data_IF_703946959661
#
_entry.id   IF_703946959661
#
_cell.length_a   1.000
_cell.length_b   1.000
_cell.length_c   1.000
_cell.angle_alpha   90.00
_cell.angle_beta   90.00
_cell.angle_gamma   90.00
#
_symmetry.space_group_name_H-M   'P 1'
#
loop_
_entity.id
_entity.type
_entity.pdbx_description
1 polymer ?
#
# COMPACT_ATOMS: atom_id res chain seq x y z
N UNK A 1 20.33 -9.39 -31.18
CA UNK A 1 19.99 -9.91 -29.89
C UNK A 1 19.05 -9.43 -29.58
N UNK A 2 18.08 -10.67 -29.45
CA UNK A 2 16.69 -10.21 -28.67
C UNK A 2 16.95 -10.39 -27.67
N UNK A 3 16.88 -8.77 -26.44
CA UNK A 3 16.86 -9.12 -25.24
C UNK A 3 15.64 -10.17 -24.74
N UNK A 4 16.43 -11.49 -23.99
CA UNK A 4 15.27 -11.52 -23.46
C UNK A 4 14.63 -10.89 -22.24
N UNK A 5 13.05 -10.63 -22.33
CA UNK A 5 12.31 -9.86 -21.58
C UNK A 5 12.36 -11.11 -20.36
N UNK A 6 13.14 -10.86 -19.59
CA UNK A 6 13.12 -11.25 -17.65
C UNK A 6 12.15 -10.93 -16.67
N UNK A 7 10.61 -11.84 -17.13
CA UNK A 7 9.57 -11.30 -16.26
C UNK A 7 9.89 -11.94 -14.54
N UNK A 8 10.24 -10.76 -13.71
CA UNK A 8 10.16 -11.05 -12.33
C UNK A 8 9.42 -10.40 -11.66
N UNK A 9 8.29 -10.84 -11.19
CA UNK A 9 7.64 -11.01 -10.06
C UNK A 9 8.04 -11.10 -8.25
N UNK A 10 8.49 -9.70 -8.20
CA UNK A 10 8.99 -10.42 -6.66
C UNK A 10 7.82 -10.55 -6.06
N UNK A 11 7.36 -11.65 -5.74
CA UNK A 11 6.78 -11.66 -4.75
C UNK A 11 7.56 -11.94 -2.79
N UNK A 12 6.87 -11.44 -2.29
CA UNK A 12 7.34 -12.29 -1.10
C UNK A 12 8.47 -11.69 0.01
N UNK A 13 8.41 -10.25 -0.10
CA UNK A 13 8.92 -9.74 1.26
C UNK A 13 7.38 -9.23 1.74
N UNK A 14 7.68 -9.62 3.07
CA UNK A 14 6.41 -9.31 3.46
C UNK A 14 6.25 -7.30 3.99
N UNK A 15 5.36 -7.29 3.10
CA UNK A 15 5.21 -5.64 3.11
C UNK A 15 4.02 -5.20 3.90
N UNK A 16 4.31 -5.00 4.91
CA UNK A 16 3.83 -3.39 5.96
C UNK A 16 3.67 -2.36 5.43
N UNK A 17 1.85 -1.66 5.89
CA UNK A 17 1.84 -0.52 5.21
C UNK A 17 2.57 0.74 5.24
N UNK A 18 2.88 1.68 5.28
CA UNK A 18 3.73 3.27 5.22
C UNK A 18 2.66 4.09 5.25
N UNK A 19 1.70 4.47 4.49
CA UNK A 19 1.45 5.60 4.14
C UNK A 19 0.09 5.44 5.35
N UNK A 20 0.25 6.22 6.16
CA UNK A 20 -0.57 7.20 6.86
C UNK A 20 -2.09 7.10 6.58
N UNK A 21 -2.43 7.86 5.87
CA UNK A 21 -3.89 8.32 5.17
C UNK A 21 -4.03 7.57 4.42
N UNK A 22 -5.39 6.89 4.79
CA UNK A 22 -6.21 5.78 4.13
C UNK A 22 -6.74 6.11 2.84
N UNK A 23 -6.96 7.08 3.31
CA UNK A 23 -8.45 8.04 2.33
C UNK A 23 -7.30 8.42 0.46
N UNK A 24 -6.05 9.27 1.28
CA UNK A 24 -4.78 9.43 -0.13
C UNK A 24 -4.59 8.44 -0.51
N UNK A 25 -4.55 7.30 0.20
CA UNK A 25 -4.15 5.71 -0.54
C UNK A 25 -5.52 5.25 -1.13
N UNK A 26 -6.64 5.51 -1.05
CA UNK A 26 -8.30 5.42 -2.12
C UNK A 26 -7.90 6.42 -3.33
N UNK A 27 -7.78 7.65 -2.93
CA UNK A 27 -7.56 8.42 -4.37
C UNK A 27 -6.26 7.74 -5.13
N UNK A 28 -5.71 7.59 -4.27
CA UNK A 28 -4.49 7.33 -5.48
C UNK A 28 -4.72 5.82 -6.23
N UNK A 29 -5.37 5.09 -5.69
CA UNK A 29 -6.11 3.61 -6.21
C UNK A 29 -6.81 4.14 -7.34
N UNK A 30 -8.02 5.43 -7.00
CA UNK A 30 -8.68 5.46 -7.90
C UNK A 30 -8.22 6.06 -9.65
N UNK A 31 -6.86 6.75 -9.04
CA UNK A 31 -6.12 7.89 -10.23
C UNK A 31 -5.08 6.60 -10.61
N UNK A 32 -4.57 5.59 -10.24
CA UNK A 32 -4.43 4.34 -11.04
C UNK A 32 -5.46 3.56 -12.15
N UNK A 33 -6.15 3.54 -11.31
CA UNK A 33 -7.35 2.65 -12.61
C UNK A 33 -7.90 3.86 -13.80
N UNK A 34 -7.50 4.98 -13.75
CA UNK A 34 -8.09 5.86 -15.18
C UNK A 34 -6.45 6.11 -15.95
N UNK A 35 -5.28 6.44 -15.34
CA UNK A 35 -4.13 5.73 -16.08
C UNK A 35 -3.10 5.27 -14.88
N UNK A 36 -2.25 3.87 -16.06
CA UNK A 36 -1.03 3.82 -15.09
C UNK A 36 -0.29 4.89 -14.86
N UNK A 37 0.50 5.63 -13.13
CA UNK A 37 1.43 6.10 -12.87
C UNK A 37 2.33 5.69 -13.60
N UNK A 38 3.34 6.92 -13.65
CA UNK A 38 4.89 7.20 -13.66
C UNK A 38 5.26 7.57 -12.32
N UNK A 39 6.39 7.14 -11.76
CA UNK A 39 6.81 7.74 -10.47
C UNK A 39 6.85 9.29 -10.75
N UNK A 40 7.22 9.91 -12.28
CA UNK A 40 7.31 11.15 -12.42
C UNK A 40 6.07 12.01 -12.48
N UNK A 41 4.96 11.45 -13.03
CA UNK A 41 3.84 12.02 -13.40
C UNK A 41 2.62 12.42 -12.15
N UNK A 42 3.62 12.31 -10.99
CA UNK A 42 2.63 11.78 -10.04
C UNK A 42 2.82 13.38 -8.90
N UNK A 43 4.40 13.77 -8.87
CA UNK A 43 5.02 14.92 -8.34
C UNK A 43 3.81 16.07 -8.29
N UNK A 44 3.49 16.10 -9.82
CA UNK A 44 2.80 17.75 -10.08
C UNK A 44 1.07 17.42 -9.87
N UNK A 45 0.37 16.07 -9.84
CA UNK A 45 -1.04 15.97 -9.80
C UNK A 45 -1.50 15.51 -8.30
N UNK A 46 -1.00 14.73 -7.78
CA UNK A 46 -1.21 14.70 -6.20
C UNK A 46 -0.28 15.05 -5.20
N UNK A 47 -0.63 16.13 -4.39
CA UNK A 47 -0.20 16.71 -3.46
C UNK A 47 0.62 15.43 -2.24
N UNK A 48 -0.04 15.30 -1.96
CA UNK A 48 0.43 13.89 -1.13
C UNK A 48 2.10 13.20 -1.68
N UNK A 49 2.17 13.18 -2.99
CA UNK A 49 3.07 11.69 -3.96
C UNK A 49 4.78 13.16 -3.78
N UNK A 50 4.77 14.77 -3.81
CA UNK A 50 5.73 15.61 -3.73
C UNK A 50 7.08 14.74 -3.93
N UNK A 51 7.49 13.95 -3.09
CA UNK A 51 8.84 12.95 -2.83
C UNK A 51 8.51 11.40 -3.26
N UNK A 52 9.59 11.04 -3.55
CA UNK A 52 9.80 9.76 -4.14
C UNK A 52 9.55 8.85 -3.11
N UNK A 53 10.00 9.00 -1.42
CA UNK A 53 9.76 8.18 -0.40
C UNK A 53 8.44 8.13 -0.35
N UNK A 54 7.97 8.84 -0.47
CA UNK A 54 6.47 9.12 -0.32
C UNK A 54 5.73 7.74 -1.20
N UNK A 55 5.59 8.24 -2.43
CA UNK A 55 5.28 7.04 -3.62
C UNK A 55 5.70 5.55 -2.89
N UNK A 56 6.95 5.50 -2.33
CA UNK A 56 7.60 4.22 -2.23
C UNK A 56 6.31 3.87 -1.34
N UNK A 57 6.07 4.54 0.07
CA UNK A 57 5.17 4.18 1.19
C UNK A 57 3.86 4.24 0.51
N UNK A 58 3.09 4.73 -0.17
CA UNK A 58 1.46 4.42 -0.90
C UNK A 58 1.95 3.17 -1.54
N UNK A 59 3.20 3.02 -2.47
CA UNK A 59 2.98 1.75 -3.53
C UNK A 59 2.97 0.41 -2.65
N UNK A 60 3.56 0.57 -1.28
CA UNK A 60 3.98 -0.82 -0.59
C UNK A 60 2.39 -0.99 0.01
N UNK A 61 1.88 -0.04 0.86
CA UNK A 61 0.51 -0.15 1.22
C UNK A 61 -0.25 -0.38 0.04
N UNK A 62 -0.54 -0.31 -1.10
CA UNK A 62 -1.65 -0.94 -2.06
C UNK A 62 -1.10 -2.39 -2.61
N UNK A 63 0.18 -2.51 -2.41
CA UNK A 63 0.74 -4.08 -2.53
C UNK A 63 0.25 -4.78 -1.53
N UNK A 64 0.72 -4.58 0.01
CA UNK A 64 0.14 -5.06 1.33
C UNK A 64 -1.59 -5.45 0.80
N UNK A 65 -2.69 -4.13 0.74
CA UNK A 65 -3.78 -4.18 0.36
C UNK A 65 -4.18 -5.36 -0.91
N UNK A 66 -3.35 -5.41 -1.42
CA UNK A 66 -2.97 -6.81 -2.72
C UNK A 66 -3.59 -6.50 -3.59
N UNK A 67 -4.04 -4.85 -4.17
CA UNK A 67 -4.75 -4.28 -5.04
C UNK A 67 -4.26 -3.78 -6.26
N UNK A 68 -2.80 -3.92 -6.04
CA UNK A 68 -1.99 -3.32 -7.05
C UNK A 68 -1.21 -4.34 -7.31
N UNK A 69 -0.19 -4.39 -8.56
CA UNK A 69 0.86 -4.94 -8.41
C UNK A 69 2.15 -3.92 -8.78
N UNK A 70 3.57 -4.19 -9.01
CA UNK A 70 4.60 -3.99 -9.27
C UNK A 70 4.82 -4.31 -11.07
N UNK A 71 5.37 -3.53 -11.81
CA UNK A 71 5.92 -3.55 -12.83
C UNK A 71 7.36 -2.69 -13.44
N UNK A 72 8.32 -3.61 -13.71
CA UNK A 72 9.48 -2.36 -14.16
C UNK A 72 9.94 -2.70 -15.75
N UNK A 73 9.87 -1.41 -16.20
CA UNK A 73 10.12 -1.67 -17.34
C UNK A 73 11.32 -0.75 -17.66
N UNK A 74 12.52 -0.45 -18.51
CA UNK A 74 13.24 0.34 -18.66
C UNK A 74 13.89 0.69 -17.33
N UNK A 75 14.35 -0.12 -16.24
CA UNK A 75 14.32 0.60 -14.94
C UNK A 75 13.43 1.42 -14.57
N UNK A 76 12.29 1.91 -15.03
CA UNK A 76 11.42 2.55 -14.17
C UNK A 76 10.58 1.98 -13.75
N UNK A 77 9.56 2.40 -12.61
CA UNK A 77 8.68 1.15 -11.59
C UNK A 77 7.65 2.27 -11.68
N UNK A 78 6.24 1.10 -12.29
CA UNK A 78 5.18 1.49 -12.60
C UNK A 78 4.08 0.59 -11.74
N UNK A 79 3.35 0.90 -11.13
CA UNK A 79 1.99 0.37 -10.58
C UNK A 79 1.12 0.70 -11.26
N UNK A 80 0.21 -0.42 -11.19
CA UNK A 80 -1.01 -0.88 -11.96
C UNK A 80 -2.03 -1.52 -11.40
N UNK A 81 -3.70 -1.19 -11.09
CA UNK A 81 -4.04 -1.89 -10.36
C UNK A 81 -4.61 -3.52 -10.73
N UNK A 82 -4.68 -4.05 -10.29
CA UNK A 82 -5.38 -5.32 -10.58
C UNK A 82 -6.61 -6.11 -10.93
N UNK A 83 -7.01 -7.43 -10.47
CA UNK A 83 -8.61 -7.88 -10.36
C UNK A 83 -8.88 -7.17 -9.14
N UNK A 84 -8.58 -7.42 -8.00
CA UNK A 84 -9.02 -7.16 -6.91
C UNK A 84 -8.81 -5.63 -6.86
N UNK A 85 -8.37 -5.00 -7.08
CA UNK A 85 -8.10 -3.20 -7.25
C UNK A 85 -9.26 -3.16 -8.32
N UNK A 86 -9.74 -3.17 -8.90
CA UNK A 86 -11.06 -2.88 -9.87
C UNK A 86 -11.99 -3.31 -9.59
N UNK A 87 -11.61 -4.49 -9.21
CA UNK A 87 -13.22 -5.26 -8.21
C UNK A 87 -13.68 -4.40 -7.37
N UNK A 88 -13.04 -3.71 -6.32
CA UNK A 88 -13.42 -2.65 -5.38
C UNK A 88 -13.62 -1.63 -5.73
N UNK A 89 -12.99 -0.92 -6.95
CA UNK A 89 -13.49 0.27 -7.38
C UNK A 89 -15.09 0.00 -8.01
N UNK A 90 -15.14 -1.30 -8.71
CA UNK A 90 -16.57 -1.10 -9.44
C UNK A 90 -17.70 -1.41 -8.08
N UNK A 91 -17.41 -1.89 -7.04
CA UNK A 91 -18.51 -1.93 -6.11
C UNK A 91 -18.96 -0.77 -5.42
N UNK A 92 -20.90 -0.94 -5.46
CA UNK A 92 -21.69 0.17 -5.32
C UNK A 92 -21.12 1.50 -3.97
N UNK A 93 -20.46 0.69 -3.01
CA UNK A 93 -19.47 1.56 -2.55
C UNK A 93 -17.88 1.30 -2.11
N UNK A 94 -17.63 1.52 -3.05
CA UNK A 94 -15.71 0.91 -3.82
C UNK A 94 -14.95 2.21 -2.62
N UNK A 95 -15.24 3.22 -1.58
CA UNK A 95 -14.91 3.55 -0.27
C UNK A 95 -14.74 2.55 0.44
N UNK A 96 -15.94 2.14 1.03
CA UNK A 96 -16.52 1.52 2.24
C UNK A 96 -15.38 -0.07 1.82
N UNK A 97 -15.61 -0.35 0.46
CA UNK A 97 -15.31 -1.73 0.21
C UNK A 97 -13.78 -1.69 0.73
N UNK A 98 -13.36 -0.70 0.59
CA UNK A 98 -11.86 -0.38 0.34
C UNK A 98 -11.25 -0.56 2.05
N UNK A 99 -11.96 0.60 2.47
CA UNK A 99 -11.82 0.27 4.10
C UNK A 99 -11.75 -0.94 4.65
N UNK A 100 -12.75 -1.83 4.48
CA UNK A 100 -13.25 -3.26 5.12
C UNK A 100 -12.38 -4.21 4.15
N UNK A 101 -11.34 -4.03 3.52
CA UNK A 101 -10.22 -4.54 2.80
C UNK A 101 -9.06 -4.57 3.81
N UNK A 102 -8.91 -2.92 4.07
CA UNK A 102 -7.56 -2.62 5.32
C UNK A 102 -8.00 -2.93 6.45
N UNK A 103 -9.16 -3.17 6.77
CA UNK A 103 -9.47 -3.95 8.02
C UNK A 103 -9.16 -5.60 7.74
N UNK A 104 -9.51 -6.38 7.30
CA UNK A 104 -9.44 -7.84 6.74
C UNK A 104 -7.94 -7.81 6.46
N UNK A 105 -7.14 -7.26 5.95
CA UNK A 105 -5.42 -7.19 5.75
C UNK A 105 -4.74 -7.31 7.17
N UNK A 106 -5.90 -5.95 8.33
CA UNK A 106 -4.86 -5.78 9.33
C UNK A 106 -4.90 -6.85 9.98
N UNK A 107 -6.15 -7.61 10.04
CA UNK A 107 -6.55 -8.64 10.79
C UNK A 107 -5.92 -10.23 10.41
N UNK A 108 -5.90 -10.60 9.31
CA UNK A 108 -5.21 -11.44 8.62
C UNK A 108 -3.78 -11.46 8.78
N UNK A 109 -2.55 -10.44 9.04
CA UNK A 109 -1.78 -10.10 9.33
C UNK A 109 -1.23 -9.87 10.94
N UNK A 110 -2.72 -10.22 11.75
CA UNK A 110 -2.26 -10.29 12.87
C UNK A 110 -1.65 -8.27 13.43
N UNK A 111 -2.06 -7.25 13.00
CA UNK A 111 -1.44 -5.97 12.97
C UNK A 111 -2.87 -5.12 13.52
N UNK A 112 -3.85 -5.69 13.78
CA UNK A 112 -5.36 -4.79 13.85
C UNK A 112 -5.42 -4.46 15.35
N UNK A 113 -4.75 -4.32 15.99
CA UNK A 113 -4.34 -3.75 17.26
C UNK A 113 -4.02 -2.19 17.98
N UNK A 114 -4.27 -1.91 19.03
CA UNK A 114 -3.74 -0.10 19.27
C UNK A 114 -2.58 -0.23 20.26
N UNK A 115 -2.07 -1.58 20.88
CA UNK A 115 -1.00 -1.75 21.82
C UNK A 115 -0.29 -1.48 21.22
N UNK A 116 1.22 -0.46 21.17
CA UNK A 116 2.40 0.02 20.48
C UNK A 116 3.10 -1.23 21.22
N UNK A 117 3.43 -1.59 22.20
CA UNK A 117 4.52 -2.61 22.66
C UNK A 117 4.09 -4.08 21.97
N UNK A 118 2.82 -4.45 21.75
CA UNK A 118 2.56 -5.43 20.96
C UNK A 118 2.85 -5.52 19.50
N UNK A 119 2.50 -4.38 18.74
CA UNK A 119 2.87 -4.19 17.42
C UNK A 119 4.41 -3.98 17.38
N UNK A 120 5.53 -3.10 18.08
CA UNK A 120 6.44 -3.18 18.11
C UNK A 120 7.16 -4.66 17.81
N UNK A 121 6.98 -5.92 19.28
CA UNK A 121 7.11 -6.87 19.22
C UNK A 121 6.96 -8.20 17.52
N UNK A 122 5.97 -8.01 17.19
CA UNK A 122 5.55 -8.33 16.20
C UNK A 122 6.26 -8.00 15.19
N UNK A 123 6.16 -6.35 14.45
CA UNK A 123 6.88 -6.04 13.63
C UNK A 123 8.15 -6.35 13.62
N UNK A 124 8.88 -6.39 14.55
CA UNK A 124 10.85 -6.82 14.82
C UNK A 124 10.94 -8.34 14.58
N UNK A 125 9.82 -9.13 15.70
CA UNK A 125 9.90 -10.91 15.61
C UNK A 125 9.44 -11.33 14.70
N UNK A 126 8.07 -10.87 13.93
CA UNK A 126 7.28 -12.07 13.23
C UNK A 126 8.18 -11.80 11.91
N UNK A 127 8.06 -9.92 11.72
CA UNK A 127 8.20 -9.43 10.20
C UNK A 127 9.48 -9.08 10.31
N UNK A 128 10.64 -9.43 10.98
CA UNK A 128 12.04 -9.03 10.74
C UNK A 128 12.42 -7.40 10.37
N UNK A 129 11.57 -6.32 11.02
CA UNK A 129 11.48 -5.12 11.06
C UNK A 129 12.40 -4.74 12.18
N UNK A 130 12.86 -3.36 11.43
CA UNK A 130 13.83 -2.60 12.83
C UNK A 130 14.23 -0.99 12.89
N UNK A 131 14.63 -0.62 13.94
CA UNK A 131 14.98 0.91 14.23
C UNK A 131 13.61 1.78 13.65
N UNK A 132 13.28 2.96 13.04
CA UNK A 132 12.75 3.99 12.72
C UNK A 132 11.64 3.34 11.87
N UNK A 133 11.47 2.10 11.79
CA UNK A 133 10.75 1.92 10.47
C UNK A 133 9.79 1.33 11.33
N UNK A 134 9.93 0.57 12.16
CA UNK A 134 9.10 -0.22 13.29
C UNK A 134 7.94 0.89 13.78
N UNK A 135 8.37 2.57 14.41
CA UNK A 135 7.79 3.44 14.43
C UNK A 135 6.75 3.79 13.74
N UNK A 136 7.01 4.36 12.52
CA UNK A 136 6.42 4.15 10.96
C UNK A 136 5.56 3.26 10.51
N UNK A 137 5.74 2.02 10.58
CA UNK A 137 4.67 1.22 10.50
C UNK A 137 3.42 0.81 11.47
N UNK A 138 4.22 0.98 12.45
CA UNK A 138 3.00 1.30 14.35
C UNK A 138 2.18 2.58 13.55
N UNK A 139 2.45 3.72 13.21
CA UNK A 139 1.77 5.17 13.40
C UNK A 139 0.60 4.97 11.94
N UNK A 140 1.18 3.91 11.04
CA UNK A 140 0.34 4.12 9.59
C UNK A 140 -0.62 3.17 10.42
N UNK A 141 -0.25 1.77 10.99
CA UNK A 141 -1.56 0.91 11.20
C UNK A 141 -2.58 1.89 12.39
N UNK A 142 -1.97 2.27 13.16
CA UNK A 142 -2.85 2.97 14.50
C UNK A 142 -3.50 4.10 13.96
N UNK A 143 -3.22 5.01 12.65
CA UNK A 143 -3.76 5.75 11.98
C UNK A 143 -5.33 5.42 10.84
N UNK A 144 -4.58 4.24 10.50
CA UNK A 144 -5.94 2.80 9.89
C UNK A 144 -6.83 2.58 10.54
N UNK A 145 -6.52 1.70 11.91
CA UNK A 145 -7.63 1.45 12.90
C UNK A 145 -8.62 2.65 13.15
N UNK A 146 -8.41 4.11 13.41
CA UNK A 146 -9.07 4.91 13.80
C UNK A 146 -9.76 5.15 13.01
N UNK A 147 -9.49 5.73 11.87
CA UNK A 147 -10.24 5.59 10.14
C UNK A 147 -11.20 4.41 10.19
N UNK A 148 -11.22 3.03 10.48
CA UNK A 148 -11.47 1.73 10.55
C UNK A 148 -12.93 1.81 11.32
N UNK A 149 -12.53 2.38 12.19
CA UNK A 149 -13.78 2.49 13.57
C UNK A 149 -15.01 3.76 13.63
N UNK A 150 -14.64 4.77 12.19
CA UNK A 150 -15.76 5.24 12.18
C UNK A 150 -16.54 5.35 11.17
N UNK A 151 -16.26 3.89 10.58
CA UNK A 151 -17.14 4.19 9.41
C UNK A 151 -18.40 2.56 9.75
#
# INVERSE_FOLDING_TARGET
MKKEIVYKVENNKTIIPQADKLESLYNILVAIEIRPLFYHDIADDIEDLKDKRQWDYYASSLYFLGVANKWIYNKHKFIFINELGSDILKSSDSKRSFINLAKKKLVEYDLFNLDENYLADKLENKYKLSGETISRRIQTIKAWIKIINEI
#
